data_IF_408470276461
#
_entry.id   IF_408470276461
#
_cell.length_a   1.000
_cell.length_b   1.000
_cell.length_c   1.000
_cell.angle_alpha   90.00
_cell.angle_beta   90.00
_cell.angle_gamma   90.00
#
_symmetry.space_group_name_H-M   'P 1'
#
loop_
_entity.id
_entity.type
_entity.pdbx_description
1 polymer ?
#
# COMPACT_ATOMS: atom_id res chain seq x y z
N UNK A 1 -8.21 -11.55 -11.00
CA UNK A 1 -9.73 -12.41 -10.54
C UNK A 1 -10.18 -12.74 -11.03
N UNK A 2 -10.19 -14.38 -10.51
CA UNK A 2 -11.25 -15.03 -11.83
C UNK A 2 -12.74 -15.80 -11.07
N UNK A 3 -13.20 -15.28 -10.33
CA UNK A 3 -14.54 -15.35 -9.42
C UNK A 3 -14.50 -14.87 -8.36
N UNK A 4 -15.88 -14.84 -8.25
CA UNK A 4 -16.44 -14.48 -6.59
C UNK A 4 -17.77 -15.32 -6.26
N UNK A 5 -18.03 -15.89 -5.41
CA UNK A 5 -19.64 -16.77 -5.53
C UNK A 5 -19.71 -17.19 -6.61
N UNK A 6 -18.71 -17.95 -7.79
CA UNK A 6 -19.13 -18.56 -8.78
C UNK A 6 -19.67 -18.01 -10.00
N UNK A 7 -19.25 -16.64 -9.87
CA UNK A 7 -19.62 -15.79 -11.02
C UNK A 7 -18.23 -15.20 -11.72
N UNK A 8 -17.93 -15.29 -12.81
CA UNK A 8 -16.55 -15.03 -13.29
C UNK A 8 -16.22 -13.85 -13.10
N UNK A 9 -15.11 -12.97 -12.98
CA UNK A 9 -14.83 -11.99 -12.85
C UNK A 9 -14.73 -11.46 -14.34
N UNK A 10 -16.32 -10.92 -14.72
CA UNK A 10 -16.03 -10.52 -16.21
C UNK A 10 -15.43 -8.95 -16.52
N UNK A 11 -14.74 -8.35 -15.57
CA UNK A 11 -14.24 -7.46 -15.59
C UNK A 11 -13.01 -7.66 -16.12
N UNK A 12 -12.54 -7.44 -17.52
CA UNK A 12 -11.35 -7.47 -18.50
C UNK A 12 -11.07 -6.24 -17.76
N UNK A 13 -9.40 -6.20 -17.48
CA UNK A 13 -9.18 -4.82 -17.17
C UNK A 13 -8.94 -4.72 -15.62
N UNK A 14 -9.63 -5.33 -14.61
CA UNK A 14 -9.24 -4.55 -13.17
C UNK A 14 -7.97 -4.94 -12.79
N UNK A 15 -7.69 -4.37 -12.30
CA UNK A 15 -6.13 -4.11 -11.73
C UNK A 15 -6.61 -4.04 -10.25
N UNK A 16 -6.30 -4.84 -8.90
CA UNK A 16 -6.14 -4.48 -7.74
C UNK A 16 -5.32 -4.34 -7.53
N UNK A 17 -4.58 -3.56 -6.58
CA UNK A 17 -3.57 -3.53 -5.83
C UNK A 17 -3.02 -4.72 -4.24
N UNK A 18 -2.53 -5.50 -4.25
CA UNK A 18 -2.42 -6.06 -3.40
C UNK A 18 -0.84 -5.54 -2.79
N UNK A 19 -1.53 -5.41 -1.40
CA UNK A 19 -0.24 -5.39 -0.36
C UNK A 19 -0.45 -6.48 0.82
N UNK A 20 0.62 -6.89 0.56
CA UNK A 20 0.91 -7.95 1.89
C UNK A 20 0.83 -7.10 3.03
N UNK A 21 0.38 -7.55 4.34
CA UNK A 21 0.55 -6.61 5.75
C UNK A 21 0.15 -7.63 6.65
N UNK A 22 -0.16 -6.92 7.78
CA UNK A 22 -0.53 -7.64 8.92
C UNK A 22 -1.37 -6.27 9.77
N UNK A 23 -1.46 -7.04 11.05
CA UNK A 23 -2.40 -5.62 11.98
C UNK A 23 -1.53 -4.52 12.06
N UNK A 24 -0.17 -4.41 12.24
CA UNK A 24 0.35 -3.48 12.42
C UNK A 24 0.75 -2.53 11.23
N UNK A 25 0.54 -3.09 10.27
CA UNK A 25 0.46 -2.16 8.69
C UNK A 25 -0.91 -1.41 9.37
N UNK A 26 -1.52 -1.42 9.64
CA UNK A 26 -3.01 -1.26 9.36
C UNK A 26 -3.05 0.21 10.07
N UNK A 27 -2.52 -0.67 11.85
CA UNK A 27 -2.52 0.73 12.94
C UNK A 27 -1.17 1.52 12.31
N UNK A 28 0.17 0.73 11.72
CA UNK A 28 1.10 2.12 11.63
C UNK A 28 0.59 3.19 10.41
N UNK A 29 0.24 3.09 9.29
CA UNK A 29 -0.77 4.06 8.54
C UNK A 29 -2.25 4.76 8.92
N UNK A 30 -2.81 4.17 10.63
CA UNK A 30 -3.85 5.05 10.83
C UNK A 30 -5.01 4.65 10.02
N UNK A 31 -5.25 3.27 9.01
CA UNK A 31 -6.57 3.26 8.30
C UNK A 31 -7.78 3.22 9.35
N UNK A 32 -8.58 3.23 8.50
CA UNK A 32 -9.62 3.43 9.24
C UNK A 32 -10.57 2.22 8.98
N UNK A 33 -10.91 1.30 9.60
CA UNK A 33 -11.83 -0.04 9.20
C UNK A 33 -13.26 0.79 9.43
N UNK A 34 -14.33 0.52 7.98
CA UNK A 34 -15.59 1.06 7.86
C UNK A 34 -16.64 0.12 8.57
N UNK A 35 -16.36 -1.16 7.61
CA UNK A 35 -17.11 -2.57 8.27
C UNK A 35 -16.57 -3.78 8.35
N UNK A 36 -17.10 -4.81 9.14
CA UNK A 36 -16.33 -5.84 9.17
C UNK A 36 -15.22 -5.96 10.41
N UNK A 37 -14.35 -6.64 10.71
CA UNK A 37 -13.16 -6.76 11.51
C UNK A 37 -11.77 -7.03 11.03
N UNK A 38 -10.83 -6.84 11.57
CA UNK A 38 -9.38 -7.15 11.47
C UNK A 38 -9.28 -8.45 11.58
N UNK A 39 -8.41 -9.25 10.52
CA UNK A 39 -8.34 -10.55 10.69
C UNK A 39 -7.59 -10.86 12.18
N UNK A 40 -7.75 -11.65 12.49
CA UNK A 40 -7.13 -12.04 14.24
C UNK A 40 -6.51 -13.19 14.08
N UNK A 41 -5.08 -13.70 14.67
CA UNK A 41 -4.05 -14.86 14.49
C UNK A 41 -3.73 -14.84 13.56
N UNK A 42 -3.36 -16.30 13.05
CA UNK A 42 -2.15 -17.14 11.75
C UNK A 42 -3.51 -17.56 11.16
N UNK A 43 -4.40 -16.60 10.64
CA UNK A 43 -5.04 -16.32 9.90
C UNK A 43 -4.19 -16.28 7.89
N UNK A 44 -4.79 -17.39 7.64
CA UNK A 44 -4.33 -17.36 5.69
C UNK A 44 -5.48 -17.19 5.33
N UNK A 45 -5.38 -15.96 3.94
CA UNK A 45 -6.43 -15.66 3.42
C UNK A 45 -7.37 -15.45 3.33
N UNK A 46 -7.44 -14.17 4.20
CA UNK A 46 -7.93 -13.38 5.18
C UNK A 46 -7.90 -12.07 4.14
N UNK A 47 -8.77 -11.01 4.11
CA UNK A 47 -8.23 -9.82 3.16
C UNK A 47 -9.04 -8.48 3.70
N UNK A 48 -8.89 -7.30 3.24
CA UNK A 48 -9.37 -6.43 3.49
C UNK A 48 -9.34 -5.80 2.33
N UNK A 49 -10.69 -5.14 1.69
CA UNK A 49 -10.80 -4.31 0.54
C UNK A 49 -10.98 -3.00 0.74
N UNK A 50 -10.73 -2.00 0.37
CA UNK A 50 -10.70 -0.34 0.54
C UNK A 50 -12.45 -0.59 -0.76
N UNK A 51 -12.93 0.97 0.05
CA UNK A 51 -14.72 1.32 -0.88
C UNK A 51 -14.17 1.76 -2.32
N UNK A 52 -12.80 1.77 -2.53
CA UNK A 52 -12.96 1.87 -4.56
C UNK A 52 -12.43 0.17 -4.98
N UNK A 53 -11.96 -0.46 -4.32
CA UNK A 53 -11.86 -2.35 -4.94
C UNK A 53 -13.64 -2.55 -4.79
N UNK A 54 -14.26 -2.32 -3.79
CA UNK A 54 -15.92 -2.89 -3.52
C UNK A 54 -16.50 -2.13 -4.85
N UNK A 55 -16.02 -0.95 -4.99
CA UNK A 55 -17.25 -0.51 -6.07
C UNK A 55 -17.01 -1.03 -7.51
N UNK A 56 -15.25 -0.86 -7.85
CA UNK A 56 -15.40 -1.86 -8.69
C UNK A 56 -15.56 -2.57 -8.89
N UNK A 57 -15.06 -4.10 -8.10
CA UNK A 57 -15.71 -5.24 -7.86
C UNK A 57 -17.38 -5.54 -7.98
N UNK A 58 -17.93 -4.70 -8.24
CA UNK A 58 -19.77 -4.61 -8.01
C UNK A 58 -19.93 -5.75 -7.27
N UNK A 59 -19.47 -5.70 -5.67
CA UNK A 59 -19.50 -6.55 -4.92
C UNK A 59 -20.63 -5.92 -3.64
N UNK A 60 -21.74 -6.59 -3.47
CA UNK A 60 -22.96 -6.37 -2.65
C UNK A 60 -23.03 -7.50 -1.32
N UNK A 61 -22.35 -6.70 -0.32
CA UNK A 61 -22.39 -7.47 0.67
C UNK A 61 -21.12 -8.17 0.98
N UNK A 62 -19.88 -7.36 0.51
CA UNK A 62 -18.91 -8.33 0.30
C UNK A 62 -18.04 -9.00 1.50
N UNK A 63 -18.54 -8.52 2.92
CA UNK A 63 -17.92 -8.98 3.89
C UNK A 63 -18.21 -10.82 4.35
N UNK A 64 -17.21 -11.99 3.86
CA UNK A 64 -17.74 -13.16 4.51
C UNK A 64 -17.72 -13.52 3.40
N UNK A 65 -17.46 -13.24 1.85
CA UNK A 65 -17.74 -13.74 0.88
C UNK A 65 -16.32 -14.34 0.13
N UNK A 66 -16.25 -14.46 -0.50
CA UNK A 66 -15.01 -15.58 -1.21
C UNK A 66 -14.41 -14.55 -2.62
N UNK A 67 -13.17 -14.33 -2.37
CA UNK A 67 -12.50 -13.56 -4.03
C UNK A 67 -11.48 -14.55 -4.25
N UNK A 68 -11.67 -15.57 -5.38
CA UNK A 68 -10.57 -16.53 -6.01
C UNK A 68 -10.07 -15.32 -7.18
N UNK A 69 -8.64 -16.07 -6.63
CA UNK A 69 -7.33 -15.73 -8.05
C UNK A 69 -7.35 -16.77 -8.56
N UNK A 70 -6.83 -16.65 -10.24
CA UNK A 70 -6.54 -17.80 -11.26
C UNK A 70 -5.62 -18.62 -10.29
N UNK A 71 -5.68 -19.55 -10.10
CA UNK A 71 -4.64 -20.45 -9.40
C UNK A 71 -4.58 -20.49 -8.01
N UNK A 72 -5.18 -19.86 -7.40
CA UNK A 72 -5.40 -19.92 -5.61
C UNK A 72 -6.81 -19.91 -5.44
N UNK A 73 -6.66 -20.90 -3.84
CA UNK A 73 -8.22 -20.78 -3.39
C UNK A 73 -8.66 -19.15 -2.92
N UNK A 74 -10.01 -19.22 -2.67
CA UNK A 74 -10.10 -18.08 -2.12
C UNK A 74 -10.04 -17.21 -1.28
N UNK A 75 -10.09 -16.01 -1.26
CA UNK A 75 -9.41 -15.39 -0.18
C UNK A 75 -10.72 -15.06 0.75
N UNK A 76 -10.62 -14.83 1.81
CA UNK A 76 -12.58 -13.98 2.53
C UNK A 76 -12.20 -12.98 3.12
N UNK A 77 -13.23 -12.07 2.24
CA UNK A 77 -13.32 -10.88 2.61
C UNK A 77 -13.85 -10.57 4.25
N UNK A 78 -12.87 -9.91 5.11
CA UNK A 78 -12.90 -9.92 6.55
C UNK A 78 -13.76 -8.32 7.16
N UNK A 79 -13.58 -7.57 5.92
CA UNK A 79 -14.07 -6.12 6.13
C UNK A 79 -12.94 -5.32 4.94
N UNK A 80 -14.27 -3.86 5.22
CA UNK A 80 -13.78 -2.82 4.21
C UNK A 80 -13.17 -1.89 4.87
N UNK A 81 -12.89 -0.93 4.79
CA UNK A 81 -11.43 0.31 4.90
C UNK A 81 -11.55 1.23 4.18
N UNK A 82 -11.54 2.55 4.85
CA UNK A 82 -12.02 3.78 3.62
C UNK A 82 -10.56 4.06 2.99
N UNK A 83 -11.22 4.71 1.99
CA UNK A 83 -9.99 4.88 0.80
C UNK A 83 -8.93 6.02 1.32
N UNK A 84 -7.24 5.31 0.99
CA UNK A 84 -6.04 6.48 1.41
C UNK A 84 -5.89 6.54 0.41
N UNK A 85 -4.71 7.41 0.12
CA UNK A 85 -3.94 7.72 -0.82
C UNK A 85 -2.64 7.36 -0.78
N UNK A 86 -2.18 6.11 -1.56
CA UNK A 86 -1.27 5.76 -1.62
C UNK A 86 -0.15 6.64 -2.88
N UNK A 87 -0.65 7.19 -3.69
CA UNK A 87 -0.20 8.02 -4.73
C UNK A 87 -0.68 9.81 -4.60
N UNK A 88 -0.43 10.85 -4.88
CA UNK A 88 -0.86 12.24 -5.06
C UNK A 88 -2.26 11.94 -5.15
N UNK A 89 -3.20 12.99 -4.36
CA UNK A 89 -4.57 13.52 -4.86
C UNK A 89 -4.74 13.28 -5.87
N UNK A 90 -3.92 14.18 -7.11
CA UNK A 90 -4.44 14.32 -8.20
C UNK A 90 -4.90 13.01 -9.05
N UNK A 91 -4.32 11.63 -8.31
CA UNK A 91 -4.53 10.23 -9.05
C UNK A 91 -5.52 9.79 -8.28
N UNK A 92 -6.59 9.18 -9.19
CA UNK A 92 -7.87 8.68 -8.26
C UNK A 92 -7.37 7.47 -7.31
N UNK A 93 -8.30 7.59 -6.13
CA UNK A 93 -7.68 6.58 -5.49
C UNK A 93 -8.37 4.71 -6.55
N UNK A 94 -6.66 4.16 -5.95
CA UNK A 94 -6.88 2.66 -6.83
C UNK A 94 -7.61 1.94 -5.76
N UNK A 95 -8.39 0.65 -6.57
CA UNK A 95 -8.95 -0.56 -5.71
C UNK A 95 -7.44 -0.75 -5.01
N UNK A 96 -8.01 -1.03 -3.94
CA UNK A 96 -6.44 -2.20 -2.85
C UNK A 96 -7.64 -3.47 -2.61
N UNK A 97 -6.84 -4.34 -2.34
CA UNK A 97 -6.86 -5.35 -1.39
C UNK A 97 -5.50 -5.26 -0.07
N UNK A 98 -5.84 -5.83 1.01
CA UNK A 98 -5.02 -5.78 2.13
C UNK A 98 -4.55 -7.70 2.24
N UNK A 99 -3.89 -7.92 1.49
CA UNK A 99 -3.55 -9.59 2.43
C UNK A 99 -2.82 -9.56 3.45
N UNK A 100 -3.94 -10.19 4.28
CA UNK A 100 -3.16 -11.00 5.43
C UNK A 100 -2.36 -11.90 6.31
N UNK A 101 -1.17 -12.11 5.92
CA UNK A 101 -0.22 -12.90 6.20
C UNK A 101 0.25 -13.41 7.70
N UNK A 102 0.19 -14.41 7.91
CA UNK A 102 1.01 -15.04 9.31
C UNK A 102 2.22 -14.37 9.31
N UNK A 103 2.72 -13.81 10.39
CA UNK A 103 4.17 -13.53 10.06
C UNK A 103 5.47 -14.46 10.26
N UNK A 104 5.03 -15.57 9.98
CA UNK A 104 6.04 -16.74 9.61
C UNK A 104 6.24 -16.84 8.11
N UNK A 105 6.13 -16.40 7.24
CA UNK A 105 6.93 -16.39 5.78
C UNK A 105 7.88 -16.08 6.26
N UNK A 106 9.07 -16.92 6.12
CA UNK A 106 10.60 -16.98 6.19
C UNK A 106 11.17 -15.78 5.72
N UNK A 107 11.15 -14.58 6.75
CA UNK A 107 11.75 -13.42 5.91
C UNK A 107 13.07 -13.80 5.03
N UNK A 108 13.58 -14.86 4.85
CA UNK A 108 15.22 -15.60 4.38
C UNK A 108 14.83 -15.98 3.07
N UNK A 109 13.42 -16.41 2.21
CA UNK A 109 13.40 -15.83 1.29
C UNK A 109 12.62 -15.23 0.35
N UNK A 110 12.66 -14.09 0.84
CA UNK A 110 11.59 -12.77 0.03
C UNK A 110 12.63 -11.79 -0.39
N UNK A 111 13.39 -11.91 -1.44
CA UNK A 111 14.22 -10.98 -2.37
C UNK A 111 13.91 -9.40 -1.84
N UNK A 112 12.67 -9.07 -1.81
CA UNK A 112 12.14 -7.92 -1.44
C UNK A 112 11.97 -7.45 -0.33
N UNK A 113 12.73 -8.02 1.33
CA UNK A 113 11.38 -6.74 2.51
C UNK A 113 12.00 -5.64 2.43
N UNK A 114 10.87 -4.73 2.75
CA UNK A 114 10.82 -3.27 2.98
C UNK A 114 10.32 -3.16 4.42
N UNK A 115 11.19 -2.34 5.02
CA UNK A 115 11.12 -2.08 6.59
C UNK A 115 11.04 -0.39 6.72
N UNK A 116 9.34 -0.24 7.39
CA UNK A 116 9.00 1.23 7.24
C UNK A 116 9.00 1.52 8.57
N UNK A 117 10.15 2.60 9.41
CA UNK A 117 10.04 3.34 10.44
C UNK A 117 9.65 4.58 10.31
N UNK A 118 9.06 5.01 12.10
CA UNK A 118 8.38 6.25 12.28
C UNK A 118 10.08 6.73 13.10
N UNK A 119 10.36 7.97 12.65
CA UNK A 119 11.60 8.65 13.63
C UNK A 119 10.92 9.68 14.19
N UNK A 120 11.40 10.50 15.09
CA UNK A 120 11.18 11.65 16.02
C UNK A 120 11.71 12.40 14.71
N UNK A 121 10.86 13.62 14.95
CA UNK A 121 10.63 15.00 14.42
C UNK A 121 12.19 15.95 14.74
N UNK A 122 13.09 15.90 13.59
CA UNK A 122 14.39 16.43 13.93
C UNK A 122 15.44 15.06 13.97
N UNK A 123 15.63 14.10 14.43
CA UNK A 123 16.37 12.84 14.40
C UNK A 123 16.67 12.26 12.90
N UNK A 124 15.93 13.05 11.89
CA UNK A 124 16.28 12.04 10.45
C UNK A 124 17.57 11.30 10.13
N UNK A 125 18.68 12.12 9.85
CA UNK A 125 20.11 11.54 9.58
C UNK A 125 20.09 10.78 10.63
N UNK A 126 19.96 10.70 11.92
CA UNK A 126 20.46 10.00 13.41
C UNK A 126 19.65 8.41 12.84
N UNK A 127 18.05 8.26 12.54
CA UNK A 127 17.61 7.61 12.69
C UNK A 127 18.57 6.97 10.93
N UNK A 128 18.36 7.56 10.18
CA UNK A 128 18.91 7.00 8.87
C UNK A 128 20.26 6.29 8.93
N UNK A 129 21.17 6.77 9.77
CA UNK A 129 22.95 6.14 10.13
C UNK A 129 22.32 4.75 10.86
N UNK A 130 21.84 5.20 12.15
CA UNK A 130 21.49 3.70 13.00
C UNK A 130 20.66 2.62 12.17
N UNK A 131 19.95 2.80 11.33
CA UNK A 131 18.89 2.09 10.18
C UNK A 131 20.42 1.13 9.46
N UNK A 132 20.94 1.64 8.98
CA UNK A 132 21.70 1.38 7.85
C UNK A 132 23.12 0.45 8.49
N UNK A 133 23.30 1.06 9.78
CA UNK A 133 23.84 0.51 10.47
C UNK A 133 23.42 -0.90 10.94
N UNK A 134 22.55 -1.11 11.87
CA UNK A 134 21.69 -2.29 11.81
C UNK A 134 21.55 -2.77 10.49
N UNK A 135 20.61 -2.70 9.77
CA UNK A 135 20.99 -3.47 8.51
C UNK A 135 22.12 -4.60 7.99
N UNK A 136 23.31 -3.28 7.92
CA UNK A 136 24.83 -4.14 7.24
C UNK A 136 25.23 -5.08 8.54
N UNK A 137 24.78 -4.68 9.80
CA UNK A 137 25.28 -5.97 10.78
C UNK A 137 24.29 -7.22 11.00
N UNK A 138 23.00 -7.13 10.40
CA UNK A 138 22.00 -8.44 9.87
C UNK A 138 21.74 -9.04 9.33
N UNK A 139 22.29 -8.13 7.86
CA UNK A 139 22.67 -9.16 6.46
C UNK A 139 24.29 -8.35 5.87
N UNK A 140 25.39 -8.56 6.77
CA UNK A 140 26.92 -8.50 6.45
C UNK A 140 26.85 -8.55 4.75
N UNK A 141 25.75 -9.42 4.10
CA UNK A 141 26.29 -9.83 2.51
C UNK A 141 25.11 -9.24 1.69
N UNK A 142 24.28 -7.99 2.29
CA UNK A 142 23.46 -7.85 1.29
C UNK A 142 24.32 -6.36 0.74
N UNK A 143 23.93 -6.67 -0.78
CA UNK A 143 24.56 -5.98 -2.07
C UNK A 143 23.68 -4.57 -1.84
N UNK A 144 22.94 -4.11 -1.63
CA UNK A 144 22.23 -3.05 -1.44
C UNK A 144 21.54 -2.60 -0.33
N UNK A 145 21.84 -1.71 0.37
CA UNK A 145 20.94 -1.33 1.50
C UNK A 145 20.38 0.08 1.12
N UNK A 146 19.11 0.19 0.56
CA UNK A 146 18.56 1.68 0.62
C UNK A 146 17.56 1.94 1.75
N UNK A 147 18.10 2.96 2.12
CA UNK A 147 17.34 4.15 3.19
C UNK A 147 16.72 5.13 2.73
N UNK A 148 14.86 5.28 2.51
CA UNK A 148 14.54 6.51 1.57
C UNK A 148 13.87 7.23 2.75
N UNK A 149 13.52 8.52 2.16
CA UNK A 149 12.17 9.08 3.43
C UNK A 149 11.26 9.15 2.45
N UNK A 150 9.82 8.85 3.03
CA UNK A 150 8.69 9.15 2.24
C UNK A 150 8.33 10.55 1.96
N UNK A 151 8.69 11.82 2.37
CA UNK A 151 8.80 12.91 2.15
C UNK A 151 9.45 12.95 0.69
N UNK A 152 10.65 12.02 0.31
CA UNK A 152 11.65 12.24 -1.11
C UNK A 152 10.88 11.89 -1.90
N UNK A 153 10.06 10.67 -1.74
CA UNK A 153 9.26 9.73 -2.22
C UNK A 153 8.22 11.09 -2.93
N UNK A 154 7.72 11.26 -2.06
CA UNK A 154 6.36 11.89 -2.50
C UNK A 154 6.41 13.18 -3.19
N UNK A 155 7.97 13.95 -2.58
CA UNK A 155 8.14 15.03 -3.70
C UNK A 155 8.76 14.64 -4.93
N UNK A 156 9.09 13.49 -5.58
CA UNK A 156 9.44 13.14 -6.75
C UNK A 156 7.78 13.00 -7.81
N UNK A 157 6.88 12.68 -7.03
CA UNK A 157 5.57 13.23 -7.70
C UNK A 157 5.22 14.40 -7.72
N UNK A 158 5.42 15.14 -6.73
CA UNK A 158 5.00 16.82 -7.19
C UNK A 158 6.25 17.40 -7.97
N UNK A 159 7.20 16.55 -8.44
CA UNK A 159 7.87 17.24 -9.42
C UNK A 159 8.02 18.21 -10.34
N UNK A 160 6.75 17.24 -11.07
CA UNK A 160 6.56 17.99 -12.36
C UNK A 160 4.75 19.35 -12.10
N UNK A 161 4.40 18.98 -11.19
CA UNK A 161 3.58 19.81 -11.09
C UNK A 161 3.96 21.65 -10.49
N UNK A 162 5.42 21.09 -9.54
CA UNK A 162 5.79 22.37 -9.14
C UNK A 162 6.26 23.36 -10.37
N UNK A 163 7.13 22.05 -11.25
CA UNK A 163 7.90 23.03 -12.78
C UNK A 163 6.25 24.04 -13.14
N UNK A 164 5.34 22.87 -13.24
CA UNK A 164 4.61 23.52 -14.11
C UNK A 164 3.90 24.78 -13.54
N UNK A 165 4.18 25.07 -12.22
CA UNK A 165 3.70 26.65 -11.06
C UNK A 165 4.41 27.23 -11.49
N UNK A 166 6.15 27.33 -11.51
CA UNK A 166 7.04 28.06 -11.98
C UNK A 166 6.76 28.40 -13.28
N UNK A 167 6.47 27.63 -14.54
CA UNK A 167 6.28 28.02 -16.02
C UNK A 167 4.83 29.04 -15.63
N UNK A 168 3.95 28.84 -15.02
CA UNK A 168 2.76 29.82 -14.88
C UNK A 168 3.02 31.20 -14.34
N UNK A 169 4.00 30.95 -13.11
CA UNK A 169 4.39 32.50 -12.63
C UNK A 169 5.20 32.93 -13.75
N UNK A 170 5.54 32.69 -14.56
CA UNK A 170 7.22 32.75 -15.49
C UNK A 170 6.41 33.78 -16.17
N UNK A 171 5.22 33.01 -16.65
CA UNK A 171 4.34 33.47 -18.10
C UNK A 171 3.65 34.34 -17.63
N UNK A 172 2.87 34.35 -16.13
CA UNK A 172 2.06 35.35 -15.28
C UNK A 172 2.94 36.82 -15.15
N UNK A 173 4.25 36.94 -14.69
CA UNK A 173 5.48 38.32 -15.08
C UNK A 173 5.43 38.50 -16.15
N UNK A 174 5.82 38.22 -17.09
CA UNK A 174 5.57 38.50 -18.62
C UNK A 174 4.34 39.12 -19.02
N UNK A 175 3.60 38.50 -18.98
CA UNK A 175 2.37 39.21 -19.27
C UNK A 175 1.76 40.65 -18.36
N UNK A 176 2.52 40.61 -17.05
CA UNK A 176 2.16 41.79 -16.77
C UNK A 176 3.34 43.41 -16.98
N UNK A 177 4.28 42.76 -17.40
CA UNK A 177 5.53 43.40 -18.12
C UNK A 177 4.98 44.10 -19.25
#
# INVERSE_FOLDING_TARGET
FTDWEGKPASVEGLTIQIIPCNNRYFEFYGLQLLKGKLPEGDTERHILLNEAAVKELKIDNPIGKTLSRKDQKGFIIDGIFKDFYIAPPTVPVKPVMLEFSPGKKNIQNDYSTTAIFRHQPGSRELCKQQVEQLAKKMQPNAVDIHVTFMEEEYEKFLKSEKALLKMLDFVTIVCIL
#
